data_IF_160777031934
#
_entry.id   IF_160777031934
#
_cell.length_a   1.000
_cell.length_b   1.000
_cell.length_c   1.000
_cell.angle_alpha   90.00
_cell.angle_beta   90.00
_cell.angle_gamma   90.00
#
_symmetry.space_group_name_H-M   'P 1'
#
loop_
_entity.id
_entity.type
_entity.pdbx_description
1 polymer ?
#
# COMPACT_ATOMS: atom_id res chain seq x y z
N UNK A 1 -13.88 5.74 1.11
CA UNK A 1 -15.10 6.29 2.16
C UNK A 1 -14.65 7.73 2.41
N UNK A 2 -16.18 8.34 2.84
CA UNK A 2 -15.80 9.33 3.43
C UNK A 2 -15.71 9.72 4.94
N UNK A 3 -15.02 10.90 5.59
CA UNK A 3 -14.83 11.34 6.63
C UNK A 3 -16.32 11.33 7.57
N UNK A 4 -17.29 11.53 6.95
CA UNK A 4 -18.83 12.21 7.42
C UNK A 4 -19.80 10.26 7.48
N UNK A 5 -19.30 9.77 7.23
CA UNK A 5 -19.83 8.41 7.41
C UNK A 5 -20.10 7.76 8.99
N UNK A 6 -21.03 6.82 9.01
CA UNK A 6 -21.18 6.37 10.51
C UNK A 6 -20.26 5.16 10.53
N UNK A 7 -20.08 4.32 11.74
CA UNK A 7 -19.16 3.54 11.81
C UNK A 7 -19.74 2.39 11.04
N UNK A 8 -21.24 2.21 11.12
CA UNK A 8 -21.79 0.85 10.36
C UNK A 8 -21.40 0.76 8.90
N UNK A 9 -21.99 2.61 8.57
CA UNK A 9 -21.84 2.55 6.97
C UNK A 9 -20.50 2.00 6.39
N UNK A 10 -19.19 2.56 7.52
CA UNK A 10 -17.97 2.36 7.09
C UNK A 10 -17.20 0.82 7.34
N UNK A 11 -18.05 0.41 8.21
CA UNK A 11 -17.43 -1.36 8.01
C UNK A 11 -18.10 -2.20 6.83
N UNK A 12 -19.83 -2.25 6.76
CA UNK A 12 -20.40 -2.64 5.64
C UNK A 12 -19.63 -2.54 4.32
N UNK A 13 -19.17 -1.11 3.91
CA UNK A 13 -18.36 -1.09 3.07
C UNK A 13 -17.35 -1.82 2.50
N UNK A 14 -16.40 -1.57 3.67
CA UNK A 14 -15.40 -2.52 3.64
C UNK A 14 -15.86 -4.31 3.73
N UNK A 15 -16.22 -4.28 4.43
CA UNK A 15 -16.80 -6.05 4.17
C UNK A 15 -17.64 -6.02 3.16
N UNK A 16 -17.98 -5.68 2.23
CA UNK A 16 -18.65 -5.37 1.11
C UNK A 16 -17.64 -5.73 -0.01
N UNK A 17 -16.97 -4.45 -0.11
CA UNK A 17 -15.80 -4.65 -0.84
C UNK A 17 -14.51 -6.42 -0.95
N UNK A 18 -14.26 -7.10 0.14
CA UNK A 18 -14.11 -7.85 0.42
C UNK A 18 -14.16 -8.77 0.03
N UNK A 19 -15.96 -8.90 -0.04
CA UNK A 19 -17.22 -10.12 -0.61
C UNK A 19 -16.91 -10.20 -2.02
N UNK A 20 -16.45 -8.88 -2.51
CA UNK A 20 -16.28 -8.43 -4.28
C UNK A 20 -14.96 -9.01 -4.75
N UNK A 21 -13.77 -9.65 -3.98
CA UNK A 21 -12.92 -9.80 -4.13
C UNK A 21 -12.73 -11.31 -2.98
N UNK A 22 -13.11 -12.36 -2.96
CA UNK A 22 -13.20 -13.24 -2.02
C UNK A 22 -11.43 -13.75 -1.54
N UNK A 23 -10.40 -13.73 -2.72
CA UNK A 23 -9.59 -14.53 -2.19
C UNK A 23 -8.26 -12.98 -1.61
N UNK A 24 -8.88 -12.01 -1.43
CA UNK A 24 -7.95 -10.85 -1.29
C UNK A 24 -7.96 -10.98 -0.08
N UNK A 25 -5.96 -10.99 0.66
CA UNK A 25 -5.80 -11.22 1.56
C UNK A 25 -5.30 -9.86 2.58
N UNK A 26 -5.70 -9.05 1.68
CA UNK A 26 -5.30 -7.66 2.77
C UNK A 26 -6.03 -6.67 1.88
N UNK A 27 -5.87 -5.15 2.22
CA UNK A 27 -5.78 -4.07 0.99
C UNK A 27 -5.30 -2.62 1.06
N UNK A 28 -4.92 -1.92 0.52
CA UNK A 28 -4.92 -0.51 0.58
C UNK A 28 -4.94 0.84 0.14
N UNK A 29 -5.22 1.82 0.72
CA UNK A 29 -6.13 3.09 0.66
C UNK A 29 -5.49 3.34 -0.98
N UNK A 30 -7.01 3.76 -1.73
CA UNK A 30 -6.35 4.53 -2.71
C UNK A 30 -7.07 5.82 -2.69
N UNK A 31 -6.31 6.74 -3.23
CA UNK A 31 -6.10 8.15 -2.70
C UNK A 31 -6.63 8.32 -1.10
N UNK A 32 -7.85 9.32 -0.73
CA UNK A 32 -8.36 8.99 0.69
C UNK A 32 -7.39 9.83 1.38
N UNK A 33 -6.69 10.72 1.08
CA UNK A 33 -5.71 11.43 2.12
C UNK A 33 -6.62 12.03 3.55
N UNK A 34 -7.71 12.66 3.09
CA UNK A 34 -8.91 12.72 4.28
C UNK A 34 -9.38 11.66 5.15
N UNK A 35 -10.01 10.54 4.63
CA UNK A 35 -10.22 9.55 5.08
C UNK A 35 -8.72 8.58 6.15
N UNK A 36 -7.23 8.95 5.43
CA UNK A 36 -6.39 8.01 5.77
C UNK A 36 -5.82 9.22 7.33
N UNK A 37 -6.34 10.51 7.13
CA UNK A 37 -5.67 11.08 8.34
C UNK A 37 -6.58 11.22 9.37
N UNK A 38 -8.05 10.08 9.03
CA UNK A 38 -9.40 10.24 10.31
C UNK A 38 -9.32 9.09 10.98
N UNK A 39 -9.13 9.62 12.53
CA UNK A 39 -9.01 8.19 13.25
C UNK A 39 -10.41 7.61 13.56
N UNK A 40 -11.45 7.82 12.94
CA UNK A 40 -12.74 7.36 13.31
C UNK A 40 -13.04 6.49 12.61
N UNK A 41 -12.66 7.06 11.00
CA UNK A 41 -12.45 6.23 10.02
C UNK A 41 -11.29 5.00 9.68
N UNK A 42 -9.88 5.13 10.37
CA UNK A 42 -9.40 4.37 10.26
C UNK A 42 -9.76 3.15 11.21
N UNK A 43 -10.04 3.45 12.42
CA UNK A 43 -10.50 2.01 13.24
C UNK A 43 -11.72 1.70 12.84
N UNK A 44 -12.48 2.05 12.64
CA UNK A 44 -13.38 1.37 11.94
C UNK A 44 -12.82 0.36 10.43
N UNK A 45 -11.97 1.03 9.78
CA UNK A 45 -11.36 -0.03 8.81
C UNK A 45 -10.29 -1.40 9.62
N UNK A 46 -9.68 -0.75 10.69
CA UNK A 46 -8.76 -1.65 11.78
C UNK A 46 -9.69 -2.62 12.01
N UNK A 47 -10.87 -2.05 12.74
CA UNK A 47 -11.78 -3.95 13.18
C UNK A 47 -12.15 -4.50 12.31
N UNK A 48 -12.84 -4.06 10.78
CA UNK A 48 -13.53 -5.01 10.01
C UNK A 48 -12.05 -5.84 9.68
N UNK A 49 -10.83 -4.97 9.26
CA UNK A 49 -9.48 -5.85 8.42
C UNK A 49 -8.86 -6.93 10.02
N UNK A 50 -9.45 -6.40 11.14
CA UNK A 50 -8.49 -7.66 12.63
C UNK A 50 -9.44 -8.94 12.59
N UNK A 51 -10.63 -8.72 12.51
CA UNK A 51 -12.08 -9.85 12.40
C UNK A 51 -11.96 -10.86 11.48
N UNK A 52 -11.18 -10.22 10.08
CA UNK A 52 -11.02 -10.65 9.01
C UNK A 52 -9.97 -11.41 8.52
N UNK A 53 -8.70 -11.53 9.65
CA UNK A 53 -7.29 -11.48 9.77
C UNK A 53 -6.67 -11.37 7.91
N UNK A 54 -6.85 -10.13 7.77
CA UNK A 54 -6.52 -9.26 6.48
C UNK A 54 -5.97 -8.37 6.97
N UNK A 55 -4.33 -7.85 6.25
CA UNK A 55 -3.78 -7.10 6.36
C UNK A 55 -4.06 -5.65 5.88
N UNK A 56 -3.17 -4.77 5.98
CA UNK A 56 -3.06 -3.34 5.35
C UNK A 56 -2.36 -2.79 5.08
N UNK A 57 -1.84 -1.66 3.66
CA UNK A 57 -0.84 -1.28 3.15
C UNK A 57 -1.15 0.04 3.09
N UNK A 58 -0.38 1.04 4.12
CA UNK A 58 -0.56 2.27 3.60
C UNK A 58 0.15 2.82 2.54
N UNK A 59 -0.83 3.52 1.84
CA UNK A 59 -0.41 4.08 0.46
C UNK A 59 0.23 5.44 0.73
N UNK A 60 0.70 6.08 1.76
CA UNK A 60 0.46 7.36 2.33
C UNK A 60 0.87 8.39 1.55
N UNK A 61 -0.65 8.61 0.75
CA UNK A 61 -1.48 9.80 -0.08
C UNK A 61 -1.30 11.16 0.42
N UNK A 62 -0.93 11.44 1.83
CA UNK A 62 -1.18 12.55 2.96
C UNK A 62 -0.05 12.03 3.96
N UNK A 63 0.84 12.91 4.51
CA UNK A 63 1.99 13.04 5.47
C UNK A 63 1.13 12.69 6.68
N UNK A 64 0.06 12.90 7.15
CA UNK A 64 -1.05 12.95 7.93
C UNK A 64 -1.31 11.68 8.35
N UNK A 65 -1.66 11.22 7.56
CA UNK A 65 -2.52 9.55 7.38
C UNK A 65 -2.24 9.29 8.95
N UNK A 66 -2.56 8.49 9.64
CA UNK A 66 -2.93 7.78 10.67
C UNK A 66 -2.88 6.12 11.07
N UNK A 67 -3.02 5.65 9.31
CA UNK A 67 -3.39 4.39 9.25
C UNK A 67 -2.73 3.57 9.40
N UNK A 68 -1.12 3.41 9.07
CA UNK A 68 -0.24 2.16 9.73
C UNK A 68 -0.34 2.29 11.11
N UNK A 69 -0.45 3.51 11.97
CA UNK A 69 -0.14 3.47 13.48
C UNK A 69 -1.63 3.13 14.40
N UNK A 70 -2.54 3.26 13.07
CA UNK A 70 -4.18 2.63 13.89
C UNK A 70 -3.92 1.26 13.53
N UNK A 71 -3.49 0.68 12.51
CA UNK A 71 -3.31 -0.78 12.51
C UNK A 71 -2.79 -1.86 13.30
N UNK A 72 -1.70 -0.90 13.94
CA UNK A 72 -0.48 -1.25 14.69
C UNK A 72 -1.28 -1.39 16.48
N UNK A 73 -2.31 -0.29 16.70
CA UNK A 73 -2.87 -0.47 18.23
C UNK A 73 -4.21 -1.21 17.77
N UNK A 74 -4.60 -1.51 16.78
CA UNK A 74 -5.73 -2.72 16.55
C UNK A 74 -5.46 -4.45 16.39
N UNK A 75 -3.91 -4.44 16.69
CA UNK A 75 -2.87 -5.82 16.02
C UNK A 75 -3.88 -6.08 14.54
N UNK A 76 -3.39 -4.65 13.36
CA UNK A 76 -3.71 -5.41 11.92
C UNK A 76 -2.22 -5.89 11.47
N UNK A 77 -1.81 -6.54 10.81
CA UNK A 77 -0.55 -6.74 9.92
C UNK A 77 -0.32 -5.29 8.79
N UNK A 78 0.57 -4.64 8.99
CA UNK A 78 0.36 -3.76 8.20
C UNK A 78 1.79 -3.23 7.60
N UNK A 79 2.29 -2.20 6.72
CA UNK A 79 3.22 -2.20 6.21
C UNK A 79 3.10 -1.13 5.47
N UNK A 80 3.70 -0.14 5.25
CA UNK A 80 3.70 1.38 4.36
C UNK A 80 4.39 1.36 2.70
N UNK A 81 4.25 2.11 1.82
CA UNK A 81 4.84 2.52 0.89
C UNK A 81 5.92 3.66 1.47
N UNK A 82 6.74 3.09 0.89
CA UNK A 82 8.55 4.02 0.86
C UNK A 82 8.58 4.81 -0.46
N UNK A 83 8.65 4.00 -1.65
CA UNK A 83 8.65 4.58 -3.05
C UNK A 83 7.06 4.88 -3.77
N UNK A 84 7.11 6.26 -4.63
CA UNK A 84 6.19 5.92 -5.33
C UNK A 84 6.31 5.74 -6.82
N UNK A 85 6.18 5.00 -7.82
CA UNK A 85 6.85 5.02 -8.87
C UNK A 85 6.39 5.85 -9.86
N UNK A 86 4.80 6.16 -10.21
CA UNK A 86 4.58 6.33 -11.60
C UNK A 86 3.60 7.72 -10.95
N UNK A 87 3.96 8.66 -10.44
CA UNK A 87 3.48 10.24 -9.70
C UNK A 87 3.30 10.65 -11.11
N UNK A 88 4.87 10.46 -11.49
CA UNK A 88 4.60 11.24 -13.38
C UNK A 88 4.55 10.32 -14.33
N UNK A 89 3.75 10.54 -15.47
CA UNK A 89 3.65 9.71 -16.52
C UNK A 89 4.63 9.56 -17.42
N UNK A 90 5.89 9.25 -16.93
CA UNK A 90 7.23 9.76 -18.09
C UNK A 90 8.16 8.56 -17.49
N UNK A 91 9.04 7.91 -18.53
CA UNK A 91 9.70 6.70 -18.79
C UNK A 91 11.04 7.29 -17.56
N UNK A 92 11.66 7.91 -17.89
CA UNK A 92 13.08 8.62 -17.00
C UNK A 92 12.54 8.82 -15.40
N UNK A 93 11.58 9.30 -15.43
CA UNK A 93 10.79 9.92 -13.49
C UNK A 93 10.44 8.04 -13.12
N UNK A 94 10.14 7.16 -14.22
CA UNK A 94 9.42 6.31 -13.21
C UNK A 94 11.07 5.06 -12.87
N UNK A 95 11.99 5.04 -14.00
CA UNK A 95 12.59 4.73 -14.16
C UNK A 95 13.85 5.17 -12.22
N UNK A 96 13.70 6.48 -12.26
CA UNK A 96 14.42 7.42 -10.89
C UNK A 96 13.48 6.69 -9.65
N UNK A 97 12.69 6.91 -9.73
CA UNK A 97 11.63 5.99 -8.58
C UNK A 97 12.05 4.36 -8.58
N UNK A 98 12.03 3.71 -9.59
CA UNK A 98 12.53 2.58 -9.51
C UNK A 98 13.99 2.42 -8.98
N UNK A 99 14.75 2.67 -8.98
CA UNK A 99 16.28 3.44 -8.34
C UNK A 99 16.16 3.74 -7.33
N UNK A 100 15.50 4.73 -6.82
CA UNK A 100 15.11 5.22 -5.36
C UNK A 100 14.58 4.58 -4.27
N UNK A 101 14.00 3.47 -4.54
CA UNK A 101 13.52 2.01 -4.28
C UNK A 101 15.08 1.08 -3.71
N UNK A 102 15.66 1.28 -4.91
CA UNK A 102 16.08 0.02 -4.84
C UNK A 102 17.25 0.34 -3.47
N UNK A 103 17.99 1.97 -4.04
CA UNK A 103 18.78 2.51 -2.65
C UNK A 103 18.12 2.24 -1.30
N UNK A 104 16.82 2.57 -1.18
CA UNK A 104 16.39 2.49 0.20
C UNK A 104 16.17 0.57 0.34
N UNK A 105 15.65 -0.09 -0.24
CA UNK A 105 16.00 -1.69 0.18
C UNK A 105 16.77 -2.07 0.65
N UNK A 106 18.46 -1.38 -0.60
CA UNK A 106 19.74 -1.60 0.52
C UNK A 106 20.02 -1.18 1.24
N UNK A 107 19.11 0.18 1.74
CA UNK A 107 19.37 0.91 3.04
C UNK A 107 18.97 -0.12 4.68
N UNK A 108 17.59 -0.23 3.56
CA UNK A 108 16.57 -0.95 5.09
C UNK A 108 16.25 -2.55 5.23
N UNK A 109 17.11 -3.06 4.08
CA UNK A 109 17.26 -4.86 3.86
C UNK A 109 15.96 -4.81 3.24
N UNK A 110 14.76 -4.03 3.21
CA UNK A 110 13.60 -4.05 2.08
C UNK A 110 13.12 -2.63 2.00
N UNK A 111 11.81 -2.49 0.86
CA UNK A 111 11.09 -1.61 0.99
C UNK A 111 9.96 -1.64 -0.08
N UNK A 112 9.16 -1.34 0.01
CA UNK A 112 7.86 -1.39 -0.75
C UNK A 112 7.72 0.16 -1.86
N UNK A 113 7.59 -0.12 -2.99
CA UNK A 113 7.12 0.49 -4.25
C UNK A 113 5.55 0.56 -4.78
N UNK A 114 5.21 1.29 -4.71
CA UNK A 114 3.61 1.38 -5.22
C UNK A 114 3.51 2.13 -6.72
N UNK A 115 3.22 1.60 -7.83
CA UNK A 115 2.61 2.17 -9.09
C UNK A 115 1.43 1.96 -9.37
N UNK A 116 0.86 1.91 -10.62
CA UNK A 116 -0.29 1.75 -11.61
C UNK A 116 -0.05 1.04 -12.51
N UNK A 117 -1.33 0.36 -12.94
CA UNK A 117 -1.14 -0.26 -14.35
C UNK A 117 -1.43 0.81 -15.54
N UNK A 118 0.17 0.97 -16.14
CA UNK A 118 0.11 2.01 -16.71
C UNK A 118 1.68 1.35 -18.12
N UNK A 119 1.17 1.36 -19.36
CA UNK A 119 2.34 1.09 -20.07
C UNK A 119 3.99 1.80 -19.81
N UNK A 120 4.11 2.55 -19.45
CA UNK A 120 5.30 3.35 -19.27
C UNK A 120 5.83 2.86 -17.63
N UNK A 121 4.71 2.48 -16.48
CA UNK A 121 5.05 1.72 -15.88
C UNK A 121 5.38 0.40 -15.88
N UNK A 122 4.93 -0.44 -16.91
CA UNK A 122 4.64 -1.94 -17.28
C UNK A 122 6.43 -2.08 -17.75
N UNK A 123 6.97 -0.91 -19.36
CA UNK A 123 8.04 -1.05 -19.37
C UNK A 123 8.57 -0.92 -18.85
N UNK A 124 8.89 -0.10 -17.80
CA UNK A 124 10.55 0.36 -17.48
C UNK A 124 10.07 -1.08 -16.61
N UNK A 125 9.64 -1.63 -15.72
CA UNK A 125 9.62 -2.79 -14.63
C UNK A 125 10.19 -4.33 -15.48
N UNK A 126 9.38 -3.91 -16.62
CA UNK A 126 9.80 -5.41 -17.29
C UNK A 126 11.08 -5.16 -17.83
N UNK A 127 11.80 -4.13 -18.21
CA UNK A 127 13.60 -3.66 -18.51
C UNK A 127 14.13 -4.34 -17.37
N UNK A 128 14.10 -3.53 -15.95
CA UNK A 128 15.29 -3.37 -15.62
C UNK A 128 14.57 -4.49 -13.95
N UNK A 129 13.57 -5.02 -13.68
CA UNK A 129 13.40 -6.02 -12.77
C UNK A 129 14.47 -7.01 -13.18
N UNK A 130 14.69 -8.07 -14.62
CA UNK A 130 15.52 -9.16 -14.54
C UNK A 130 17.26 -8.63 -14.40
N UNK A 131 17.48 -7.31 -14.95
CA UNK A 131 19.00 -6.67 -14.11
C UNK A 131 19.13 -6.62 -12.69
N UNK A 132 17.82 -5.98 -12.21
CA UNK A 132 18.08 -5.97 -10.75
C UNK A 132 17.86 -7.25 -9.90
N UNK A 133 17.41 -8.22 -10.77
CA UNK A 133 17.47 -9.72 -10.02
C UNK A 133 19.03 -10.34 -10.08
N UNK A 134 19.56 -9.61 -11.86
CA UNK A 134 20.79 -10.41 -11.58
C UNK A 134 21.93 -9.88 -10.88
N UNK A 135 21.64 -9.25 -10.58
CA UNK A 135 22.21 -8.07 -9.32
C UNK A 135 22.12 -8.29 -7.86
N UNK A 136 20.81 -9.67 -7.60
CA UNK A 136 21.16 -9.63 -6.55
C UNK A 136 19.61 -9.35 -5.56
N UNK A 137 18.79 -8.48 -5.91
CA UNK A 137 17.48 -8.28 -5.33
C UNK A 137 16.57 -8.96 -5.47
N UNK A 138 15.70 -9.24 -4.74
CA UNK A 138 14.38 -10.18 -4.74
C UNK A 138 13.16 -9.52 -4.78
N UNK A 139 12.32 -9.58 -5.95
CA UNK A 139 10.81 -9.15 -5.33
C UNK A 139 9.95 -10.04 -5.52
N UNK A 140 9.63 -9.69 -4.11
CA UNK A 140 8.32 -10.31 -3.31
C UNK A 140 7.15 -10.20 -3.00
N UNK A 141 6.34 -10.99 -2.43
CA UNK A 141 4.82 -10.67 -1.88
C UNK A 141 4.96 -9.80 -0.83
N UNK A 142 4.16 -8.33 -0.73
CA UNK A 142 4.25 -7.61 0.34
C UNK A 142 3.24 -8.32 1.46
N UNK A 143 3.09 -9.29 1.30
CA UNK A 143 2.83 -10.37 2.64
C UNK A 143 3.94 -10.53 3.19
N UNK A 144 5.00 -10.75 2.71
CA UNK A 144 6.42 -11.06 3.34
C UNK A 144 7.10 -9.57 3.75
N UNK A 145 6.47 -8.77 4.31
CA UNK A 145 7.08 -7.38 3.85
C UNK A 145 6.05 -6.43 5.02
N UNK A 146 5.39 -7.30 5.93
CA UNK A 146 4.17 -6.83 7.04
C UNK A 146 4.45 -7.00 8.33
N UNK A 147 4.77 -5.84 9.24
CA UNK A 147 5.00 -5.86 10.46
C UNK A 147 3.54 -5.89 11.32
#
# INVERSE_FOLDING_TARGET
LSTSMDSQTIQERVKKAFNQIPTAIGMNNHQGSKASADQHVMSNVARVLKERELFFVDSRTTVETVAESTMEVHGVLTARRNVFLDNEDDEEKIHAQLMELVEKSEKWGAAIGIGHVKPKTLKILQKHIPELQKKGYKFEFVSKMLH
#
